data_IF_063086823615
#
_entry.id   IF_063086823615
#
_cell.length_a   1.000
_cell.length_b   1.000
_cell.length_c   1.000
_cell.angle_alpha   90.00
_cell.angle_beta   90.00
_cell.angle_gamma   90.00
#
_symmetry.space_group_name_H-M   'P 1'
#
loop_
_entity.id
_entity.type
_entity.pdbx_description
1 polymer ?
#
# COMPACT_ATOMS: atom_id res chain seq x y z
N UNK A 1 35.62 4.13 -17.10
CA UNK A 1 34.19 3.99 -16.62
C UNK A 1 33.36 2.90 -17.41
N UNK A 2 32.79 1.81 -17.18
CA UNK A 2 32.00 0.95 -17.94
C UNK A 2 30.52 1.74 -17.91
N UNK A 3 30.12 2.01 -18.80
CA UNK A 3 28.96 2.51 -19.46
C UNK A 3 27.42 1.80 -19.62
N UNK A 4 27.34 0.39 -18.41
CA UNK A 4 26.30 -0.35 -19.23
C UNK A 4 25.24 0.19 -18.76
N UNK A 5 23.87 0.69 -19.19
CA UNK A 5 22.67 1.39 -18.68
C UNK A 5 21.73 0.31 -18.96
N UNK A 6 21.34 -0.13 -17.66
CA UNK A 6 20.53 -1.20 -17.36
C UNK A 6 18.48 -0.90 -18.07
N UNK A 7 18.94 -2.32 -18.71
CA UNK A 7 17.61 -2.08 -19.37
C UNK A 7 16.31 -1.99 -18.35
N UNK A 8 16.12 -3.15 -17.32
CA UNK A 8 15.24 -2.73 -16.20
C UNK A 8 15.83 -2.81 -14.84
N UNK A 9 15.06 -2.70 -13.82
CA UNK A 9 15.45 -2.69 -12.41
C UNK A 9 15.32 -3.97 -11.73
N UNK A 10 14.53 -5.06 -12.59
CA UNK A 10 14.41 -6.59 -12.21
C UNK A 10 15.67 -7.28 -12.44
N UNK A 11 16.28 -7.62 -11.15
CA UNK A 11 17.74 -8.84 -11.04
C UNK A 11 17.06 -10.06 -10.73
N UNK A 12 15.48 -10.47 -10.30
CA UNK A 12 15.54 -11.85 -11.07
C UNK A 12 13.58 -12.05 -10.55
N UNK A 13 13.23 -12.91 -11.12
CA UNK A 13 11.67 -12.70 -10.77
C UNK A 13 11.01 -14.98 -10.55
N UNK A 14 10.66 -14.77 -9.20
CA UNK A 14 10.22 -16.76 -9.14
C UNK A 14 8.53 -16.55 -8.55
N UNK A 15 8.11 -17.67 -8.91
CA UNK A 15 6.86 -17.65 -8.48
C UNK A 15 7.10 -18.78 -6.91
N UNK A 16 5.96 -18.39 -5.92
CA UNK A 16 6.74 -18.63 -4.55
C UNK A 16 4.91 -18.95 -4.54
N UNK A 17 4.86 -20.68 -3.23
CA UNK A 17 3.48 -20.53 -2.54
C UNK A 17 3.79 -19.76 -1.44
N UNK A 18 2.51 -18.83 -0.98
CA UNK A 18 2.34 -17.99 0.10
C UNK A 18 1.05 -18.29 0.88
N UNK A 19 1.18 -17.92 2.12
CA UNK A 19 0.16 -18.10 2.77
C UNK A 19 -0.33 -16.33 3.07
N UNK A 20 -1.73 -16.13 2.76
CA UNK A 20 -2.10 -14.86 2.11
C UNK A 20 -3.47 -14.67 3.63
N UNK A 21 -3.19 -13.80 4.44
CA UNK A 21 -4.05 -13.49 5.27
C UNK A 21 -4.87 -11.89 4.98
N UNK A 22 -6.00 -11.78 4.87
CA UNK A 22 -6.72 -10.43 5.29
C UNK A 22 -7.19 -10.14 6.67
N UNK A 23 -6.57 -8.79 7.38
CA UNK A 23 -7.58 -8.31 8.32
C UNK A 23 -7.79 -7.34 8.79
N UNK A 24 -8.93 -6.81 9.41
CA UNK A 24 -9.27 -5.93 9.72
C UNK A 24 -8.75 -5.35 10.76
N UNK A 25 -8.15 -3.74 10.45
CA UNK A 25 -7.42 -3.27 11.66
C UNK A 25 -8.05 -1.66 11.70
N UNK A 26 -7.50 -0.83 12.49
CA UNK A 26 -8.00 0.24 13.26
C UNK A 26 -9.18 0.65 14.14
N UNK A 27 -9.33 2.09 14.70
CA UNK A 27 -9.97 1.84 15.72
C UNK A 27 -11.41 2.85 15.63
N UNK A 28 -11.32 3.12 14.08
CA UNK A 28 -13.25 3.72 13.79
C UNK A 28 -12.87 5.46 14.02
N UNK A 29 -11.33 5.92 14.24
CA UNK A 29 -11.32 7.38 14.10
C UNK A 29 -11.28 7.83 12.73
N UNK A 30 -11.27 9.29 12.54
CA UNK A 30 -10.70 10.10 11.50
C UNK A 30 -9.51 9.79 11.13
N UNK A 31 -8.61 9.49 12.77
CA UNK A 31 -6.62 9.72 12.27
C UNK A 31 -6.85 8.17 12.23
N UNK A 32 -7.38 6.83 12.29
CA UNK A 32 -7.08 5.60 12.63
C UNK A 32 -8.38 4.89 11.75
N UNK A 33 -8.71 5.35 10.84
CA UNK A 33 -10.15 4.04 10.15
C UNK A 33 -9.81 3.01 10.42
N UNK A 34 -11.35 2.29 10.39
CA UNK A 34 -11.23 1.01 9.99
C UNK A 34 -10.85 0.63 8.26
N UNK A 35 -10.12 -0.73 8.46
CA UNK A 35 -9.47 -0.47 7.15
C UNK A 35 -9.12 -1.99 6.88
N UNK A 36 -9.07 -2.78 6.18
CA UNK A 36 -8.27 -4.16 5.73
C UNK A 36 -7.03 -3.87 4.96
N UNK A 37 -6.23 -4.82 6.03
CA UNK A 37 -4.93 -4.98 5.40
C UNK A 37 -4.65 -6.30 4.47
N UNK A 38 -3.52 -6.42 4.08
CA UNK A 38 -3.58 -7.84 3.28
C UNK A 38 -1.91 -7.99 3.77
N UNK A 39 -1.68 -9.28 4.04
CA UNK A 39 -0.50 -9.44 4.94
C UNK A 39 0.03 -11.35 3.63
N UNK A 40 1.19 -11.35 3.70
CA UNK A 40 1.64 -12.27 2.66
C UNK A 40 2.67 -13.19 3.60
N UNK A 41 2.82 -14.59 4.18
CA UNK A 41 3.43 -15.27 4.78
C UNK A 41 4.17 -16.66 4.01
N UNK A 42 5.38 -16.64 4.30
CA UNK A 42 5.91 -18.20 3.98
C UNK A 42 5.53 -19.28 4.62
N UNK A 43 5.24 -20.49 4.28
CA UNK A 43 5.03 -21.18 4.83
C UNK A 43 5.22 -21.91 5.98
N UNK A 44 6.14 -21.32 6.62
CA UNK A 44 7.02 -21.20 8.48
C UNK A 44 6.32 -20.31 8.97
N UNK A 45 5.72 -19.18 8.47
CA UNK A 45 4.97 -17.98 9.48
C UNK A 45 6.07 -16.78 9.76
N UNK A 46 6.80 -16.71 8.55
CA UNK A 46 7.70 -15.44 8.38
C UNK A 46 6.84 -14.70 7.78
N UNK A 47 6.72 -13.36 8.07
CA UNK A 47 6.15 -12.47 6.95
C UNK A 47 6.99 -12.06 6.10
N UNK A 48 6.66 -11.97 4.81
CA UNK A 48 6.81 -11.79 3.63
C UNK A 48 6.89 -9.93 3.17
N UNK A 49 5.47 -10.03 2.87
CA UNK A 49 5.12 -8.37 2.81
C UNK A 49 3.66 -8.35 3.46
N UNK A 50 3.36 -6.61 3.51
CA UNK A 50 1.95 -6.33 4.06
C UNK A 50 1.64 -4.87 3.06
N UNK A 51 0.93 -5.29 2.82
CA UNK A 51 0.20 -4.31 2.15
C UNK A 51 -1.30 -3.54 2.98
N UNK A 52 -1.00 -2.34 2.85
CA UNK A 52 -1.96 -1.20 4.05
C UNK A 52 -2.39 0.04 3.57
N UNK A 53 -3.22 -0.04 2.35
CA UNK A 53 -3.57 1.13 1.69
C UNK A 53 -4.39 2.30 2.77
N UNK A 54 -3.96 2.88 3.34
CA UNK A 54 -4.88 4.27 3.96
C UNK A 54 -4.87 5.22 3.10
N UNK A 55 -5.70 5.07 1.81
CA UNK A 55 -6.09 6.22 1.18
C UNK A 55 -5.57 7.48 2.09
N UNK A 56 -4.83 8.45 1.94
CA UNK A 56 -4.45 9.59 1.85
C UNK A 56 -5.81 10.15 1.30
N UNK A 57 -6.67 10.84 2.33
CA UNK A 57 -7.49 12.25 1.75
C UNK A 57 -6.43 13.32 1.30
N UNK A 58 -5.95 13.47 -0.01
CA UNK A 58 -5.63 14.12 0.09
C UNK A 58 -7.15 15.45 0.03
N UNK A 59 -6.42 16.64 0.77
CA UNK A 59 -7.94 17.31 1.12
C UNK A 59 -8.05 18.43 -0.52
N UNK A 60 -8.76 17.78 -1.20
CA UNK A 60 -9.59 18.57 -2.35
C UNK A 60 -9.72 20.18 -1.77
N UNK A 61 -8.87 21.05 -2.48
CA UNK A 61 -9.01 22.57 -1.90
C UNK A 61 -10.29 23.06 -3.11
N UNK A 62 -11.63 22.80 -2.48
CA UNK A 62 -12.61 23.04 -3.02
C UNK A 62 -12.73 24.66 -3.10
N UNK A 63 -12.12 24.98 -3.70
CA UNK A 63 -11.99 26.83 -3.61
C UNK A 63 -13.70 27.00 -3.76
N UNK A 64 -14.11 27.41 -2.90
CA UNK A 64 -15.80 28.08 -2.79
C UNK A 64 -15.57 29.16 -3.26
N UNK A 65 -16.03 29.27 -4.99
CA UNK A 65 -16.26 30.60 -5.63
C UNK A 65 -17.41 31.49 -4.63
N UNK A 66 -16.90 32.58 -3.88
CA UNK A 66 -17.53 33.38 -3.31
C UNK A 66 -17.91 34.00 -4.70
N UNK A 67 -19.58 33.86 -4.62
CA UNK A 67 -20.42 34.28 -5.60
C UNK A 67 -21.60 34.48 -5.26
N UNK A 68 -21.53 35.66 -4.64
CA UNK A 68 -23.61 36.97 -4.45
C UNK A 68 -24.50 35.75 -3.70
N UNK A 69 -24.33 36.96 -2.79
CA UNK A 69 -25.75 37.99 -2.89
C UNK A 69 -25.21 39.05 -2.21
#
# INVERSE_FOLDING_TARGET
MSKHKRLSNIDSVRVIKVVKIKSIVGLGTEENPIRQITEYFNLKGKRLARTDYIEKVENIHVKQKDSRM
#
